data_IF_277280189318
#
_entry.id   IF_277280189318
#
_cell.length_a   1.000
_cell.length_b   1.000
_cell.length_c   1.000
_cell.angle_alpha   90.00
_cell.angle_beta   90.00
_cell.angle_gamma   90.00
#
_symmetry.space_group_name_H-M   'P 1'
#
loop_
_entity.id
_entity.type
_entity.pdbx_description
1 polymer ?
#
# COMPACT_ATOMS: atom_id res chain seq x y z
N UNK A 1 -6.11 -4.91 -11.33
CA UNK A 1 -6.79 -6.02 -10.79
C UNK A 1 -7.80 -5.20 -9.89
N UNK A 2 -8.99 -5.88 -9.51
CA UNK A 2 -10.00 -5.40 -8.34
C UNK A 2 -10.53 -6.21 -7.47
N UNK A 3 -10.78 -5.60 -6.11
CA UNK A 3 -11.49 -6.55 -5.09
C UNK A 3 -13.15 -5.98 -5.20
N UNK A 4 -13.67 -7.23 -5.59
CA UNK A 4 -15.25 -7.09 -5.77
C UNK A 4 -15.50 -7.78 -4.90
N UNK A 5 -17.18 -7.36 -3.80
CA UNK A 5 -18.05 -8.27 -3.26
C UNK A 5 -18.92 -9.08 -3.64
N UNK A 6 -19.10 -10.12 -3.84
CA UNK A 6 -20.22 -10.82 -4.69
C UNK A 6 -21.56 -10.85 -3.41
N UNK A 7 -22.85 -10.81 -3.37
CA UNK A 7 -23.96 -11.17 -2.85
C UNK A 7 -24.41 -12.04 -3.88
N UNK A 8 -25.07 -12.96 -3.35
CA UNK A 8 -25.82 -13.90 -3.57
C UNK A 8 -27.05 -13.40 -3.95
N UNK A 9 -27.94 -13.88 -4.76
CA UNK A 9 -29.93 -13.34 -5.09
C UNK A 9 -30.26 -13.47 -3.62
N UNK A 10 -31.22 -13.06 -4.05
CA UNK A 10 -31.52 -12.47 -2.12
C UNK A 10 -32.30 -13.51 -1.23
N UNK A 11 -31.59 -13.74 -0.34
CA UNK A 11 -31.34 -14.71 0.97
C UNK A 11 -31.46 -13.68 1.58
N UNK A 12 -32.49 -13.79 2.77
CA UNK A 12 -32.36 -12.35 3.82
C UNK A 12 -31.14 -12.32 4.76
N UNK A 13 -29.85 -13.40 4.78
CA UNK A 13 -29.36 -12.86 5.76
C UNK A 13 -28.03 -13.44 5.34
N UNK A 14 -28.04 -14.11 4.03
CA UNK A 14 -26.80 -14.15 3.15
C UNK A 14 -25.42 -13.19 3.13
N UNK A 15 -24.45 -13.15 4.02
CA UNK A 15 -23.15 -11.81 3.69
C UNK A 15 -22.36 -12.66 2.58
N UNK A 16 -22.17 -11.19 1.94
CA UNK A 16 -21.13 -11.32 0.67
C UNK A 16 -20.08 -11.92 1.20
N UNK A 17 -18.98 -12.23 0.30
CA UNK A 17 -17.69 -12.93 0.24
C UNK A 17 -16.99 -12.03 -0.49
N UNK A 18 -16.25 -11.32 0.21
CA UNK A 18 -14.75 -10.05 -0.62
C UNK A 18 -13.92 -11.22 -1.60
N UNK A 19 -14.09 -11.12 -3.23
CA UNK A 19 -13.29 -12.28 -3.41
C UNK A 19 -12.26 -10.95 -4.63
N UNK A 20 -11.55 -11.36 -5.21
CA UNK A 20 -9.94 -10.59 -5.64
C UNK A 20 -10.15 -11.22 -7.09
N UNK A 21 -10.44 -10.22 -7.94
CA UNK A 21 -9.95 -10.94 -9.44
C UNK A 21 -9.22 -10.05 -10.43
N UNK A 22 -8.32 -10.83 -10.87
CA UNK A 22 -7.40 -10.07 -11.89
C UNK A 22 -7.42 -10.56 -13.27
N UNK A 23 -7.30 -9.62 -14.27
CA UNK A 23 -6.61 -9.61 -15.52
C UNK A 23 -5.80 -10.36 -15.55
N UNK A 24 -5.84 -11.73 -16.13
CA UNK A 24 -4.37 -12.39 -16.42
C UNK A 24 -3.94 -11.87 -18.30
N UNK A 25 -3.29 -12.52 -18.67
CA UNK A 25 -2.83 -12.79 -20.12
C UNK A 25 -3.55 -13.18 -20.81
N UNK A 26 -3.71 -12.19 -21.82
CA UNK A 26 -4.96 -12.16 -23.32
C UNK A 26 -6.28 -11.57 -22.68
N UNK A 27 -6.12 -11.38 -21.87
CA UNK A 27 -7.72 -10.56 -21.26
C UNK A 27 -8.65 -11.43 -20.55
N UNK A 28 -8.26 -12.73 -20.11
CA UNK A 28 -8.80 -13.72 -18.79
C UNK A 28 -9.05 -13.20 -17.83
N UNK A 29 -10.04 -13.55 -16.89
CA UNK A 29 -10.20 -12.86 -15.57
C UNK A 29 -9.81 -14.25 -14.67
N UNK A 30 -9.21 -13.91 -13.55
CA UNK A 30 -8.44 -15.38 -12.85
C UNK A 30 -8.61 -14.57 -11.39
N UNK A 31 -8.95 -15.53 -10.40
CA UNK A 31 -9.39 -15.43 -8.90
C UNK A 31 -8.12 -15.33 -8.02
N UNK A 32 -7.65 -14.30 -7.26
CA UNK A 32 -6.69 -14.41 -6.73
C UNK A 32 -6.95 -14.97 -4.76
N UNK A 33 -6.59 -15.27 -4.35
CA UNK A 33 -6.65 -14.87 -2.75
C UNK A 33 -6.35 -13.38 -2.80
N UNK A 34 -7.79 -12.92 -1.45
CA UNK A 34 -7.43 -11.53 -1.25
C UNK A 34 -6.43 -10.92 -0.65
N UNK A 35 -5.92 -11.58 0.43
CA UNK A 35 -4.81 -11.14 1.20
C UNK A 35 -3.60 -11.46 1.05
N UNK A 36 -3.27 -12.92 0.41
CA UNK A 36 -1.85 -13.17 -0.16
C UNK A 36 -1.57 -12.54 -1.54
N UNK A 37 -2.43 -12.52 -1.71
CA UNK A 37 -2.47 -12.57 -3.68
C UNK A 37 -2.25 -13.80 -3.99
N UNK A 38 -1.76 -14.81 -3.52
CA UNK A 38 -1.68 -16.10 -4.36
C UNK A 38 -2.51 -16.52 -5.56
N UNK A 39 -1.99 -16.86 -6.38
CA UNK A 39 -2.99 -17.56 -7.18
C UNK A 39 -3.53 -18.92 -6.29
N UNK A 40 -5.12 -19.34 -6.31
CA UNK A 40 -5.86 -20.50 -5.86
C UNK A 40 -5.15 -21.18 -7.22
N UNK A 41 -5.30 -22.27 -6.24
CA UNK A 41 -4.49 -23.74 -7.12
C UNK A 41 -5.88 -24.36 -7.97
N UNK A 42 -6.80 -24.00 -7.86
CA UNK A 42 -8.08 -24.43 -8.03
C UNK A 42 -8.96 -23.14 -8.81
N UNK A 43 -9.13 -22.69 -9.48
CA UNK A 43 -9.51 -21.53 -10.71
C UNK A 43 -10.62 -21.78 -11.50
N UNK A 44 -12.02 -21.78 -11.10
CA UNK A 44 -12.50 -22.28 -12.55
C UNK A 44 -12.48 -21.63 -13.52
N UNK A 45 -12.43 -22.37 -14.79
CA UNK A 45 -11.85 -22.14 -16.33
C UNK A 45 -12.77 -21.16 -16.57
N UNK A 46 -14.04 -21.18 -16.41
CA UNK A 46 -14.83 -20.05 -16.33
C UNK A 46 -15.74 -19.39 -15.10
N UNK A 47 -15.47 -18.30 -15.24
CA UNK A 47 -15.94 -17.44 -14.21
C UNK A 47 -17.19 -16.54 -14.71
N UNK A 48 -18.54 -17.04 -14.33
CA UNK A 48 -19.64 -16.20 -15.02
C UNK A 48 -20.12 -15.82 -13.61
N UNK A 49 -20.19 -13.88 -13.62
CA UNK A 49 -20.98 -13.08 -12.46
C UNK A 49 -22.25 -13.15 -13.07
N UNK A 50 -23.05 -13.56 -13.68
CA UNK A 50 -24.50 -13.74 -14.09
C UNK A 50 -25.08 -14.30 -13.07
N UNK A 51 -26.14 -12.86 -12.19
CA UNK A 51 -26.56 -13.88 -11.49
C UNK A 51 -25.87 -13.02 -9.84
N UNK A 52 -25.03 -12.25 -9.84
CA UNK A 52 -24.69 -11.77 -8.31
C UNK A 52 -24.77 -10.14 -8.70
N UNK A 53 -25.27 -9.49 -7.64
CA UNK A 53 -24.57 -8.04 -7.34
C UNK A 53 -23.12 -7.62 -7.06
N UNK A 54 -22.85 -7.28 -8.30
CA UNK A 54 -21.26 -7.04 -7.22
C UNK A 54 -21.37 -5.74 -7.35
N UNK A 55 -20.05 -5.22 -5.82
CA UNK A 55 -20.16 -4.19 -5.47
C UNK A 55 -18.80 -4.24 -5.80
N UNK A 56 -18.16 -3.09 -6.47
CA UNK A 56 -16.77 -3.22 -6.58
C UNK A 56 -16.36 -2.34 -4.98
N UNK A 57 -15.13 -3.14 -4.34
CA UNK A 57 -14.94 -2.06 -3.46
C UNK A 57 -13.47 -1.50 -3.88
N UNK A 58 -12.66 -2.35 -4.29
CA UNK A 58 -11.39 -1.81 -4.86
C UNK A 58 -10.78 -2.21 -6.17
N UNK A 59 -9.96 -0.78 -6.23
CA UNK A 59 -9.01 -1.30 -7.50
C UNK A 59 -7.74 -1.63 -7.10
N UNK A 60 -6.39 -2.21 -7.61
CA UNK A 60 -5.32 -2.12 -6.97
C UNK A 60 -4.75 -2.30 -8.51
N UNK A 61 -3.31 -1.72 -8.81
CA UNK A 61 -2.85 -1.95 -9.91
C UNK A 61 -1.61 -2.27 -9.80
N UNK A 62 -0.89 -3.26 -10.63
CA UNK A 62 0.65 -4.05 -10.63
C UNK A 62 1.40 -3.64 -12.22
N UNK A 63 2.54 -2.76 -11.18
CA UNK A 63 3.77 -2.57 -12.31
C UNK A 63 4.21 -4.04 -12.36
N UNK A 64 4.62 -4.07 -14.22
CA UNK A 64 5.30 -5.19 -14.43
C UNK A 64 6.30 -4.26 -15.45
N UNK A 65 7.89 -4.58 -15.88
CA UNK A 65 8.37 -4.84 -16.63
C UNK A 65 7.92 -5.44 -17.91
N UNK A 66 8.20 -4.92 -19.44
CA UNK A 66 7.74 -5.57 -20.77
C UNK A 66 8.13 -6.97 -20.70
N UNK A 67 8.99 -7.49 -19.89
CA UNK A 67 9.52 -9.17 -20.30
C UNK A 67 8.47 -9.93 -19.25
N UNK A 68 7.21 -9.24 -18.47
CA UNK A 68 6.29 -9.85 -17.59
C UNK A 68 6.55 -9.74 -16.43
N UNK A 69 7.78 -9.72 -15.95
CA UNK A 69 8.09 -9.89 -14.52
C UNK A 69 8.05 -8.94 -13.80
N UNK A 70 7.22 -8.78 -12.27
CA UNK A 70 6.72 -8.01 -11.62
C UNK A 70 7.62 -6.99 -11.19
N UNK A 71 7.35 -5.97 -11.21
CA UNK A 71 8.36 -4.59 -10.43
C UNK A 71 9.03 -4.69 -8.85
N UNK A 72 9.22 -6.18 -8.64
CA UNK A 72 9.57 -6.03 -7.19
C UNK A 72 10.35 -5.12 -6.18
N UNK A 73 10.26 -4.01 -6.79
CA UNK A 73 11.13 -3.15 -6.19
C UNK A 73 10.47 -1.93 -5.81
N UNK A 74 8.93 -1.94 -5.76
CA UNK A 74 7.82 -1.12 -5.85
C UNK A 74 7.16 -2.01 -4.80
N UNK A 75 7.31 -1.14 -3.51
CA UNK A 75 6.07 -1.52 -2.36
C UNK A 75 4.60 -0.97 -2.85
N UNK A 76 4.27 -0.05 -2.61
CA UNK A 76 3.07 0.67 -3.37
C UNK A 76 3.14 2.08 -4.45
N UNK A 77 2.04 2.24 -5.52
CA UNK A 77 2.46 3.23 -6.05
C UNK A 77 0.59 3.95 -6.11
N UNK A 78 0.46 5.00 -6.76
CA UNK A 78 -0.82 5.69 -6.87
C UNK A 78 -0.74 6.41 -8.65
N UNK A 79 -1.66 6.24 -9.23
CA UNK A 79 -1.37 6.57 -10.85
C UNK A 79 -2.52 7.38 -10.66
N UNK A 80 -2.43 8.77 -11.37
CA UNK A 80 -3.16 9.96 -11.75
C UNK A 80 -3.51 10.20 -12.96
N UNK A 81 -4.83 9.83 -13.35
CA UNK A 81 -4.76 10.78 -14.81
C UNK A 81 -5.52 12.02 -14.58
N UNK A 82 -3.90 12.97 -15.03
CA UNK A 82 -4.41 13.76 -15.61
C UNK A 82 -4.14 14.47 -17.26
N UNK A 83 -3.82 15.30 -17.84
CA UNK A 83 -3.45 15.48 -19.25
C UNK A 83 -2.65 14.39 -19.53
N UNK A 84 -1.37 14.04 -19.09
CA UNK A 84 -1.07 12.81 -19.03
C UNK A 84 -0.92 12.18 -17.79
N UNK A 85 -0.90 10.66 -17.72
CA UNK A 85 -0.81 9.85 -17.15
C UNK A 85 0.41 9.94 -16.03
N UNK A 86 0.39 10.13 -14.65
CA UNK A 86 1.27 10.23 -14.09
C UNK A 86 1.78 9.05 -12.51
N UNK A 87 2.61 8.39 -12.51
CA UNK A 87 2.56 7.31 -11.38
C UNK A 87 3.75 7.94 -10.37
N UNK A 88 3.26 7.95 -9.20
CA UNK A 88 4.16 7.88 -8.22
C UNK A 88 4.14 6.68 -7.56
N UNK A 89 5.31 6.39 -6.91
CA UNK A 89 6.09 4.69 -5.99
C UNK A 89 6.44 5.44 -5.06
N UNK A 90 6.26 4.62 -4.42
CA UNK A 90 7.30 3.87 -3.26
C UNK A 90 7.81 2.58 -3.60
N UNK A 91 9.51 2.86 -3.51
CA UNK A 91 10.21 1.34 -3.62
C UNK A 91 10.68 0.92 -2.38
N UNK A 92 11.15 -0.49 -2.67
CA UNK A 92 11.58 -0.89 -1.23
C UNK A 92 12.84 0.15 -0.49
N UNK A 93 12.70 -0.44 0.45
CA UNK A 93 13.26 0.46 1.85
C UNK A 93 12.47 2.09 1.55
N UNK A 94 11.43 3.01 1.05
CA UNK A 94 10.72 3.81 1.75
C UNK A 94 11.03 4.93 0.65
N UNK A 95 11.97 4.78 -0.45
CA UNK A 95 12.30 5.78 -1.48
C UNK A 95 11.14 5.71 -2.04
N UNK A 96 10.68 7.11 -3.03
CA UNK A 96 9.84 7.78 -3.52
C UNK A 96 10.10 8.15 -4.64
N UNK A 97 9.74 7.91 -5.64
CA UNK A 97 9.54 8.64 -6.94
C UNK A 97 8.32 8.50 -8.06
N UNK A 98 8.35 9.81 -9.26
CA UNK A 98 7.47 9.63 -10.02
C UNK A 98 7.98 8.99 -11.51
N UNK A 99 7.22 8.84 -12.34
CA UNK A 99 7.09 8.51 -13.87
C UNK A 99 5.92 8.73 -14.39
N UNK A 100 6.80 9.93 -15.62
CA UNK A 100 5.39 10.36 -16.40
C UNK A 100 5.08 9.61 -18.06
N UNK A 101 3.93 9.92 -18.23
CA UNK A 101 3.71 9.25 -20.01
C UNK A 101 4.82 9.76 -20.52
N UNK A 102 5.51 8.85 -21.10
CA UNK A 102 6.82 9.58 -22.64
C UNK A 102 8.12 9.41 -22.21
N UNK A 103 8.51 9.43 -20.29
CA UNK A 103 9.45 9.14 -19.51
C UNK A 103 10.34 8.08 -19.69
N UNK A 104 11.88 8.18 -20.22
CA UNK A 104 12.39 6.15 -20.44
C UNK A 104 12.22 5.81 -18.64
N UNK A 105 12.81 6.94 -17.67
CA UNK A 105 13.20 6.68 -16.11
C UNK A 105 12.40 7.11 -15.08
N UNK A 106 12.71 6.75 -13.86
CA UNK A 106 11.86 7.29 -12.72
C UNK A 106 12.73 8.64 -12.31
N UNK A 107 12.04 9.68 -12.11
CA UNK A 107 12.81 10.87 -11.44
C UNK A 107 12.72 10.49 -9.74
N UNK A 108 13.27 10.66 -9.04
CA UNK A 108 13.79 10.63 -7.68
C UNK A 108 12.41 11.89 -7.13
N UNK A 109 11.55 11.42 -6.18
CA UNK A 109 10.70 13.06 -5.59
C UNK A 109 11.34 13.51 -4.43
N UNK A 110 12.38 13.01 -3.47
CA UNK A 110 13.07 13.68 -2.02
C UNK A 110 14.52 12.72 -2.87
N UNK A 111 15.47 14.07 -2.23
CA UNK A 111 16.67 13.45 -1.74
C UNK A 111 17.38 13.37 -0.42
N UNK A 112 16.24 13.25 0.29
CA UNK A 112 16.12 13.05 1.82
C UNK A 112 16.07 11.36 2.46
N UNK A 113 16.70 11.15 3.27
CA UNK A 113 16.62 9.95 4.28
C UNK A 113 15.49 9.62 4.67
N UNK A 114 14.40 9.25 4.09
CA UNK A 114 13.01 8.83 4.74
C UNK A 114 12.54 7.55 3.76
N UNK A 115 12.07 7.03 5.57
CA UNK A 115 11.19 5.32 5.45
C UNK A 115 9.98 5.45 5.12
N UNK A 116 9.71 5.94 3.73
CA UNK A 116 8.13 6.43 3.44
C UNK A 116 7.35 4.47 3.35
N UNK A 117 6.19 4.73 3.81
CA UNK A 117 5.56 3.84 4.41
C UNK A 117 4.27 3.45 3.41
N UNK A 118 3.94 4.52 3.38
CA UNK A 118 2.47 4.71 2.86
C UNK A 118 2.32 5.58 1.65
N UNK A 119 1.63 5.64 0.38
CA UNK A 119 0.88 6.53 -0.22
C UNK A 119 -0.21 6.51 -0.84
N UNK A 120 -1.41 7.09 -0.79
CA UNK A 120 -2.68 7.26 -1.60
C UNK A 120 -3.32 8.69 -2.08
N UNK A 121 -3.92 8.32 -3.18
CA UNK A 121 -4.74 9.50 -3.34
C UNK A 121 -6.08 10.01 -2.73
N UNK A 122 -6.25 10.94 -1.74
CA UNK A 122 -6.81 11.59 -1.12
C UNK A 122 -7.15 13.06 -1.80
N UNK A 123 -8.98 13.33 -1.79
CA UNK A 123 -9.57 14.57 -2.05
C UNK A 123 -8.26 15.19 -3.89
N UNK A 124 -8.46 14.71 -4.60
CA UNK A 124 -7.36 15.00 -5.42
C UNK A 124 -5.90 15.46 -5.22
N UNK A 125 -5.45 15.12 -3.92
CA UNK A 125 -3.62 15.26 -3.98
C UNK A 125 -2.99 14.08 -3.46
N UNK A 126 -1.91 14.22 -3.73
CA UNK A 126 -0.90 12.74 -3.12
C UNK A 126 -0.97 13.39 -1.61
N UNK A 127 -0.88 11.96 -0.95
CA UNK A 127 -0.69 12.10 0.64
C UNK A 127 0.04 10.63 1.16
N UNK A 128 1.55 11.26 1.39
CA UNK A 128 2.59 10.22 2.03
C UNK A 128 2.77 10.34 3.53
N UNK A 129 2.86 9.04 4.23
CA UNK A 129 3.44 8.94 5.22
C UNK A 129 4.47 8.04 5.59
N UNK A 130 5.59 8.63 6.24
CA UNK A 130 6.68 8.18 7.04
C UNK A 130 6.49 7.04 7.79
N UNK A 131 7.34 6.13 7.92
CA UNK A 131 7.73 5.51 9.23
C UNK A 131 7.31 6.07 10.73
N UNK A 132 7.51 6.73 11.20
CA UNK A 132 6.76 8.01 12.08
C UNK A 132 5.42 8.17 11.90
N UNK A 133 4.80 8.22 11.31
CA UNK A 133 3.55 8.46 10.69
C UNK A 133 3.45 10.00 10.43
N UNK A 134 4.59 11.07 10.21
CA UNK A 134 4.51 12.34 9.52
C UNK A 134 3.89 12.33 8.48
N UNK A 135 2.75 12.83 8.00
CA UNK A 135 1.94 13.01 6.77
C UNK A 135 2.65 13.91 5.72
N UNK A 136 2.87 13.90 4.61
CA UNK A 136 3.46 15.09 3.51
C UNK A 136 2.04 15.13 2.12
N UNK A 137 1.93 16.07 2.07
CA UNK A 137 1.25 16.41 0.94
C UNK A 137 2.49 16.82 -0.86
N UNK A 138 1.41 16.08 -1.60
CA UNK A 138 2.66 15.99 -3.10
C UNK A 138 1.83 16.92 -3.70
N UNK A 139 1.78 18.16 -3.87
CA UNK A 139 1.08 18.58 -5.13
C UNK A 139 1.59 18.19 -6.52
N UNK A 140 0.35 19.11 -7.20
CA UNK A 140 0.59 19.00 -9.14
C UNK A 140 1.85 18.88 -9.17
N UNK A 141 2.88 20.02 -8.58
CA UNK A 141 4.15 20.39 -9.54
C UNK A 141 4.84 19.29 -8.92
N UNK A 142 4.53 18.14 -8.08
CA UNK A 142 5.50 17.16 -7.68
C UNK A 142 6.51 17.61 -6.78
N UNK A 143 6.20 18.82 -5.28
CA UNK A 143 6.70 19.18 -4.28
C UNK A 143 6.07 18.98 -3.45
N UNK A 144 6.80 18.25 -2.30
CA UNK A 144 6.63 18.15 -0.64
C UNK A 144 6.05 19.77 -0.03
N UNK A 145 5.01 19.73 0.42
CA UNK A 145 4.10 21.06 1.25
C UNK A 145 4.05 20.42 2.32
N UNK A 146 4.00 21.51 3.17
CA UNK A 146 4.38 21.51 4.88
C UNK A 146 3.59 20.17 5.29
N UNK A 147 3.74 19.41 6.33
CA UNK A 147 3.57 18.56 6.88
C UNK A 147 2.70 18.43 7.94
N UNK A 148 1.67 17.40 8.00
CA UNK A 148 0.73 17.16 9.39
C UNK A 148 2.06 16.68 10.47
N UNK A 149 1.56 17.01 12.07
CA UNK A 149 2.13 16.18 12.79
C UNK A 149 2.34 14.50 12.97
N UNK A 150 3.05 13.96 13.40
CA UNK A 150 3.20 12.43 13.60
C UNK A 150 2.21 12.19 14.25
N UNK A 151 1.55 11.54 14.54
CA UNK A 151 0.49 11.14 15.80
C UNK A 151 1.62 10.62 17.04
N UNK A 152 1.42 11.34 17.89
CA UNK A 152 2.55 10.84 19.54
C UNK A 152 1.77 9.58 20.36
N UNK A 153 2.04 8.24 20.00
CA UNK A 153 1.83 7.24 21.01
C UNK A 153 2.52 7.43 21.83
N UNK A 154 1.43 7.33 23.25
CA UNK A 154 2.64 6.98 24.59
C UNK A 154 3.46 6.56 24.87
N UNK A 155 4.21 5.46 23.60
CA UNK A 155 5.34 5.10 23.59
C UNK A 155 6.32 5.11 23.05
N UNK A 156 6.34 6.19 22.84
CA UNK A 156 7.21 6.95 21.29
C UNK A 156 6.98 6.22 20.30
N UNK A 157 6.35 5.30 19.73
CA UNK A 157 5.95 4.72 18.61
C UNK A 157 6.86 5.20 17.15
N UNK A 158 8.02 4.65 16.98
CA UNK A 158 8.36 4.37 15.16
C UNK A 158 8.73 3.61 14.88
N UNK A 159 8.85 2.25 15.14
CA UNK A 159 8.91 1.00 14.96
C UNK A 159 7.90 0.33 14.31
N UNK A 160 6.89 0.87 14.26
CA UNK A 160 5.62 -0.11 13.71
C UNK A 160 5.50 -0.02 11.61
N UNK A 161 4.75 -0.48 11.25
CA UNK A 161 4.03 -0.10 9.66
C UNK A 161 3.15 0.81 9.53
N UNK A 162 3.11 1.88 8.72
CA UNK A 162 2.01 2.92 8.41
C UNK A 162 1.03 2.41 7.17
N UNK A 163 -0.05 2.57 7.14
CA UNK A 163 -1.46 2.63 6.18
C UNK A 163 -1.94 3.76 6.25
N UNK A 164 -2.25 4.21 5.17
CA UNK A 164 -3.33 4.93 4.83
C UNK A 164 -4.62 4.55 4.36
N UNK A 165 -5.92 4.51 4.73
CA UNK A 165 -7.28 4.52 4.67
C UNK A 165 -8.20 5.48 4.43
N UNK A 166 -8.41 5.48 2.88
CA UNK A 166 -9.64 6.54 2.73
C UNK A 166 -11.23 5.90 3.02
N UNK A 167 -12.02 6.51 4.16
CA UNK A 167 -13.37 6.02 4.31
C UNK A 167 -14.32 7.61 4.70
N UNK A 168 -15.50 7.45 3.90
CA UNK A 168 -16.17 8.64 3.83
C UNK A 168 -15.89 9.91 3.61
N UNK A 169 -14.62 10.01 2.87
CA UNK A 169 -14.52 11.24 2.74
C UNK A 169 -13.23 11.54 3.77
N UNK A 170 -13.24 10.80 5.00
CA UNK A 170 -12.00 11.08 6.01
C UNK A 170 -10.71 10.17 5.52
N UNK A 171 -9.91 10.35 5.97
CA UNK A 171 -8.06 9.76 5.87
C UNK A 171 -8.10 9.22 7.51
N UNK A 172 -7.49 7.68 7.47
CA UNK A 172 -7.01 7.23 8.48
C UNK A 172 -5.92 7.18 8.42
N UNK A 173 -5.18 6.80 9.56
CA UNK A 173 -4.13 6.16 9.61
C UNK A 173 -4.18 4.72 10.58
N UNK A 174 -3.62 3.66 10.00
CA UNK A 174 -3.60 2.43 10.43
C UNK A 174 -1.96 2.19 10.82
N UNK A 175 -1.34 2.81 12.02
CA UNK A 175 0.05 1.70 12.63
C UNK A 175 -0.22 0.53 13.28
N UNK A 176 0.77 0.06 12.39
CA UNK A 176 0.71 -1.80 12.94
C UNK A 176 1.96 -1.95 13.68
N UNK A 177 1.75 -2.46 14.46
CA UNK A 177 3.00 -2.42 15.69
C UNK A 177 3.49 -3.70 15.40
N UNK A 178 5.28 -4.10 15.08
CA UNK A 178 5.37 -4.88 14.50
C UNK A 178 6.27 -6.03 15.82
N UNK A 179 6.25 -7.33 15.47
CA UNK A 179 7.24 -7.94 16.66
C UNK A 179 8.79 -8.01 16.41
N UNK A 180 9.33 -7.10 15.32
CA UNK A 180 10.48 -7.30 15.15
C UNK A 180 10.80 -5.95 14.39
N UNK A 181 12.68 -5.86 14.10
CA UNK A 181 13.09 -4.45 13.76
C UNK A 181 12.64 -4.54 12.15
N UNK A 182 11.94 -3.43 11.24
CA UNK A 182 12.03 -3.01 9.91
C UNK A 182 13.71 -2.88 9.25
N UNK A 183 13.98 -2.72 8.57
CA UNK A 183 15.33 -2.93 7.87
C UNK A 183 14.89 -1.56 7.05
N UNK A 184 15.70 -0.27 7.04
CA UNK A 184 16.15 0.74 6.45
C UNK A 184 16.73 0.73 5.35
N UNK A 185 16.93 1.88 4.66
CA UNK A 185 17.76 2.52 3.34
C UNK A 185 19.49 2.19 4.56
N UNK A 186 19.40 2.82 5.60
CA UNK A 186 21.07 3.20 6.13
C UNK A 186 21.27 1.62 5.99
N UNK A 187 20.62 0.26 6.44
CA UNK A 187 21.25 -0.64 6.66
C UNK A 187 21.64 -1.39 5.32
N UNK A 188 21.09 -0.73 4.20
CA UNK A 188 21.29 -0.92 3.66
C UNK A 188 22.92 -0.29 2.59
N UNK A 189 22.47 0.56 3.01
CA UNK A 189 23.80 1.67 3.00
C UNK A 189 24.95 1.13 3.43
N UNK A 190 24.89 0.55 4.52
CA UNK A 190 26.02 0.13 5.68
C UNK A 190 26.60 -1.07 5.21
N UNK A 191 25.63 -2.10 4.64
CA UNK A 191 25.91 -3.47 4.18
C UNK A 191 26.78 -2.86 2.71
N UNK A 192 26.45 -1.90 1.71
CA UNK A 192 27.46 -1.52 0.92
C UNK A 192 28.24 -1.12 1.14
N UNK A 193 28.85 -0.50 1.91
CA UNK A 193 29.99 -0.16 2.53
C UNK A 193 30.52 -0.87 2.97
N UNK A 194 30.17 -2.15 3.99
CA UNK A 194 31.14 -2.77 4.24
C UNK A 194 31.38 -4.07 3.12
N UNK A 195 30.73 -4.23 1.90
CA UNK A 195 31.31 -4.95 1.16
C UNK A 195 32.49 -5.04 0.40
N UNK A 196 33.75 -4.59 1.53
CA UNK A 196 35.53 -4.37 1.06
C UNK A 196 35.87 -5.89 1.95
N UNK A 197 35.16 -6.37 2.39
CA UNK A 197 35.26 -7.80 2.68
C UNK A 197 34.99 -8.88 2.22
N UNK A 198 35.54 -9.70 1.81
CA UNK A 198 35.56 -11.05 0.72
C UNK A 198 34.80 -12.12 1.27
N UNK A 199 34.40 -12.39 2.22
CA UNK A 199 33.42 -13.32 2.86
C UNK A 199 31.76 -13.15 2.91
N UNK A 200 31.30 -11.45 2.88
CA UNK A 200 29.80 -11.37 2.65
C UNK A 200 29.40 -12.05 1.47
N UNK A 201 29.73 -12.03 0.52
CA UNK A 201 29.28 -12.22 -0.99
C UNK A 201 27.73 -13.18 -0.92
N UNK A 202 27.31 -13.65 0.25
CA UNK A 202 26.08 -14.64 0.21
C UNK A 202 25.26 -13.95 1.61
N UNK A 203 24.74 -13.10 1.66
CA UNK A 203 23.18 -12.34 1.80
C UNK A 203 22.77 -11.38 0.32
N UNK A 204 23.03 -11.42 -0.30
CA UNK A 204 22.29 -10.91 -1.90
C UNK A 204 21.49 -11.71 -2.65
N UNK A 205 21.62 -12.69 -2.01
CA UNK A 205 20.85 -14.49 -2.97
C UNK A 205 19.44 -14.65 -2.31
N UNK A 206 18.06 -14.43 -2.42
CA UNK A 206 16.99 -14.75 -1.75
C UNK A 206 16.53 -15.14 -1.05
N UNK A 207 17.09 -15.69 0.32
CA UNK A 207 17.00 -16.36 1.47
C UNK A 207 16.60 -14.63 2.75
N UNK A 208 16.67 -13.75 2.14
CA UNK A 208 16.43 -12.62 2.94
C UNK A 208 15.09 -12.16 2.72
N UNK A 209 14.52 -12.70 2.54
CA UNK A 209 12.59 -12.43 1.72
C UNK A 209 11.87 -13.21 3.26
N UNK A 210 12.89 -13.69 4.25
CA UNK A 210 12.17 -14.59 5.27
C UNK A 210 11.68 -13.89 6.51
N UNK A 211 12.08 -12.43 6.63
CA UNK A 211 11.37 -12.38 8.20
C UNK A 211 11.14 -10.46 8.32
N UNK A 212 10.24 -10.07 7.15
CA UNK A 212 8.62 -9.07 7.55
C UNK A 212 8.49 -9.34 8.87
N UNK A 213 8.64 -9.13 9.71
CA UNK A 213 8.01 -8.69 11.34
C UNK A 213 6.35 -8.85 10.80
N UNK A 214 5.84 -9.44 11.67
CA UNK A 214 4.36 -9.44 11.71
C UNK A 214 3.90 -8.48 12.14
N UNK A 215 2.77 -7.97 12.02
CA UNK A 215 2.16 -7.23 13.16
C UNK A 215 1.25 -8.06 13.94
N UNK A 216 1.60 -7.49 15.28
CA UNK A 216 1.12 -7.99 16.80
C UNK A 216 0.20 -7.28 16.95
N UNK A 217 0.09 -6.12 16.94
CA UNK A 217 -1.37 -5.07 17.20
C UNK A 217 -0.88 -3.92 16.50
N UNK A 218 -2.10 -3.04 16.34
CA UNK A 218 -2.52 -1.58 15.92
C UNK A 218 -3.02 -0.58 16.89
N UNK A 219 -3.56 0.59 16.03
CA UNK A 219 -3.46 1.55 16.54
C UNK A 219 -4.38 2.62 15.04
N UNK A 220 -5.80 2.62 15.53
CA UNK A 220 -5.96 4.18 14.35
C UNK A 220 -5.91 5.47 14.87
N UNK A 221 -5.73 6.04 13.98
CA UNK A 221 -5.85 7.32 13.97
C UNK A 221 -6.96 8.10 12.77
N UNK A 222 -7.61 9.03 13.08
CA UNK A 222 -7.95 10.04 12.11
C UNK A 222 -7.55 11.01 11.76
N UNK A 223 -7.16 11.52 10.55
CA UNK A 223 -6.76 13.01 10.57
C UNK A 223 -7.79 13.96 11.20
N UNK A 224 -7.70 15.11 12.10
CA UNK A 224 -8.01 16.19 12.15
C UNK A 224 -8.13 16.95 11.09
N UNK A 225 -8.82 17.94 10.65
CA UNK A 225 -8.66 19.08 9.32
C UNK A 225 -8.20 20.10 9.87
N UNK A 226 -9.11 20.48 10.93
CA UNK A 226 -9.27 21.76 11.71
C UNK A 226 -7.90 22.08 12.05
N UNK A 227 -7.28 21.07 13.09
CA UNK A 227 -5.96 20.78 13.20
C UNK A 227 -4.66 20.42 13.25
N UNK A 228 -4.95 19.90 11.95
CA UNK A 228 -3.84 18.78 11.64
C UNK A 228 -3.39 18.67 12.07
N UNK A 229 -4.12 17.32 13.06
CA UNK A 229 -3.33 16.56 13.91
C UNK A 229 -4.16 14.96 14.05
N UNK A 230 -3.31 14.10 14.24
CA UNK A 230 -3.83 12.81 13.98
C UNK A 230 -4.97 12.68 15.57
N UNK A 231 -6.25 12.25 15.68
CA UNK A 231 -6.58 12.09 16.45
C UNK A 231 -6.98 10.21 16.66
N UNK A 232 -6.66 9.62 17.55
CA UNK A 232 -6.45 7.99 18.29
C UNK A 232 -7.96 7.86 17.91
N UNK A 233 -8.95 7.03 17.27
CA UNK A 233 -10.17 6.22 17.56
C UNK A 233 -9.77 5.07 17.93
N UNK A 234 -10.72 4.44 18.75
CA UNK A 234 -11.20 3.45 19.44
C UNK A 234 -12.29 2.51 18.38
N UNK A 235 -13.16 3.06 17.63
CA UNK A 235 -14.19 2.86 16.84
C UNK A 235 -14.33 3.88 15.59
N UNK A 236 -14.73 2.56 14.71
CA UNK A 236 -14.78 3.95 13.33
C UNK A 236 -16.99 4.24 13.04
N UNK A 237 -17.57 4.14 14.22
CA UNK A 237 -18.76 4.76 14.18
C UNK A 237 -19.89 4.09 13.61
N UNK A 238 -19.23 2.84 12.90
CA UNK A 238 -20.34 1.42 12.86
C UNK A 238 -19.99 0.10 13.19
N UNK A 239 -20.98 -1.05 13.37
CA UNK A 239 -21.03 -2.04 13.96
C UNK A 239 -20.24 -3.07 12.38
N UNK A 240 -20.69 -2.83 11.49
CA UNK A 240 -19.79 -3.48 9.69
C UNK A 240 -18.74 -2.83 9.33
N UNK A 241 -17.72 -1.51 9.88
CA UNK A 241 -16.59 -1.32 8.97
C UNK A 241 -15.47 -1.71 9.24
N UNK A 242 -15.15 -2.56 8.35
CA UNK A 242 -13.63 -3.15 8.52
C UNK A 242 -12.79 -2.47 7.55
N UNK A 243 -11.16 -2.15 8.16
CA UNK A 243 -10.39 -1.61 7.03
C UNK A 243 -9.72 -3.07 6.17
N UNK A 244 -9.05 -3.19 5.43
CA UNK A 244 -8.77 -4.50 4.81
C UNK A 244 -6.91 -3.84 4.42
N UNK A 245 -6.05 -4.14 4.87
CA UNK A 245 -4.85 -3.46 4.74
C UNK A 245 -4.16 -5.02 3.81
N UNK A 246 -3.91 -4.73 2.60
CA UNK A 246 -2.76 -5.59 1.52
C UNK A 246 -1.72 -4.67 0.77
N UNK A 247 -1.22 -5.42 0.42
CA UNK A 247 0.47 -5.29 0.03
C UNK A 247 -0.24 -4.04 -0.81
N UNK A 248 -0.76 -4.05 -1.60
CA UNK A 248 -0.85 -3.41 -3.34
C UNK A 248 -2.22 -2.33 -2.95
N UNK A 249 -2.92 -2.33 -2.19
CA UNK A 249 -3.92 -1.29 -1.62
C UNK A 249 -4.49 -1.85 -0.03
N UNK A 250 -5.03 -0.46 0.28
CA UNK A 250 -5.88 -0.38 1.37
C UNK A 250 -7.22 0.24 1.52
N UNK A 251 -8.34 -0.44 1.80
CA UNK A 251 -9.70 0.26 1.82
C UNK A 251 -10.67 -0.75 2.84
N UNK A 252 -11.85 0.62 2.92
CA UNK A 252 -13.11 -0.02 3.78
C UNK A 252 -14.14 -1.11 3.41
#
# INVERSE_FOLDING_TARGET
MCFVEFHPPPIPNGGGWPVKIEEASHGKLQLVDPISNLKLRYTPTQLSLAGFRDVQLSSSFRLTYRDGFTAFEVNKFVVFPHSSVTIIAIFHKGRIGYWRNGEEDWTPLDDRIFDYDDIIIHRGRYHVVDRFGKLFVIDSSLKFVEPCSAPQPPDGGGSGQKNLVESGGDLYLVDRYLDGRRRNWKDVEDAIASSFHPIRRFVGTGRDRGWNPRAVDFRVYKLDKEMGEWVEVNSLGGDDTVFVLTPGCCFR
#
